data_IF_947239559863
#
_entry.id   IF_947239559863
#
_cell.length_a   1.000
_cell.length_b   1.000
_cell.length_c   1.000
_cell.angle_alpha   90.00
_cell.angle_beta   90.00
_cell.angle_gamma   90.00
#
_symmetry.space_group_name_H-M   'P 1'
#
loop_
_entity.id
_entity.type
_entity.pdbx_description
1 polymer ?
#
# COMPACT_ATOMS: atom_id res chain seq x y z
N UNK A 1 -19.08 -18.83 -5.33
CA UNK A 1 -19.87 -17.76 -5.04
C UNK A 1 -20.07 -17.28 -4.09
N UNK A 2 -19.24 -17.96 -2.77
CA UNK A 2 -18.72 -16.42 -1.17
C UNK A 2 -17.55 -15.61 -1.15
N UNK A 3 -16.86 -15.25 -2.43
CA UNK A 3 -15.37 -14.83 -2.26
C UNK A 3 -16.03 -13.43 -2.18
N UNK A 4 -15.69 -12.07 -1.68
CA UNK A 4 -15.92 -11.13 -1.29
C UNK A 4 -14.91 -10.58 -3.06
N UNK A 5 -15.33 -9.17 -3.52
CA UNK A 5 -15.00 -8.87 -4.87
C UNK A 5 -13.38 -8.52 -4.86
N UNK A 6 -12.54 -8.37 -3.69
CA UNK A 6 -11.34 -8.21 -3.57
C UNK A 6 -10.43 -9.54 -2.60
N UNK A 7 -11.17 -10.49 -3.45
CA UNK A 7 -10.59 -11.89 -3.02
C UNK A 7 -10.72 -12.66 -3.89
N UNK A 8 -9.84 -13.86 -3.97
CA UNK A 8 -9.36 -14.99 -4.85
C UNK A 8 -9.19 -16.55 -3.65
N UNK A 9 -9.37 -17.19 -4.58
CA UNK A 9 -8.83 -18.53 -3.88
C UNK A 9 -6.99 -18.73 -4.54
N UNK A 10 -6.33 -18.81 -3.73
CA UNK A 10 -4.91 -18.88 -3.80
C UNK A 10 -4.27 -19.85 -2.58
N UNK A 11 -3.15 -20.56 -3.22
CA UNK A 11 -3.38 -21.51 -3.67
C UNK A 11 -4.44 -22.25 -3.48
N UNK A 12 -4.71 -22.55 -4.97
CA UNK A 12 -6.50 -24.02 -4.89
C UNK A 12 -5.89 -25.31 -5.18
N UNK A 13 -5.55 -25.19 -3.30
CA UNK A 13 -5.23 -26.58 -2.79
C UNK A 13 -6.66 -27.75 -2.89
N UNK A 14 -6.82 -28.42 -2.90
CA UNK A 14 -7.60 -29.11 -3.00
C UNK A 14 -8.98 -29.37 -2.37
N UNK A 15 -10.08 -29.14 -3.03
CA UNK A 15 -11.35 -29.22 -2.40
C UNK A 15 -11.56 -29.97 -1.14
N UNK A 16 -11.88 -29.33 -0.10
CA UNK A 16 -11.97 -30.31 1.22
C UNK A 16 -13.38 -31.25 1.21
N UNK A 17 -14.31 -31.20 0.18
CA UNK A 17 -15.49 -31.69 -0.10
C UNK A 17 -16.79 -30.17 -0.40
N UNK A 18 -17.76 -31.12 -0.28
CA UNK A 18 -19.07 -30.39 -0.81
C UNK A 18 -20.11 -30.09 -0.37
N UNK A 19 -20.40 -28.49 -0.10
CA UNK A 19 -21.54 -28.22 1.02
C UNK A 19 -22.97 -27.70 -0.57
N UNK A 20 -23.89 -28.39 -0.40
CA UNK A 20 -25.36 -27.97 -1.46
C UNK A 20 -24.27 -28.03 -2.78
N UNK A 21 -23.44 -29.15 -3.01
CA UNK A 21 -22.98 -29.27 -4.31
C UNK A 21 -21.68 -27.68 -4.48
N UNK A 22 -21.71 -27.19 -3.59
CA UNK A 22 -20.37 -26.40 -3.96
C UNK A 22 -19.51 -26.85 -3.30
N UNK A 23 -18.13 -26.23 -3.97
CA UNK A 23 -17.34 -26.75 -3.35
C UNK A 23 -16.80 -26.20 -2.31
N UNK A 24 -16.00 -26.63 -1.16
CA UNK A 24 -15.01 -25.74 0.04
C UNK A 24 -13.86 -26.03 -0.01
N UNK A 25 -13.21 -25.18 0.06
CA UNK A 25 -11.95 -24.36 0.42
C UNK A 25 -11.37 -24.90 1.48
N UNK A 26 -10.25 -24.75 2.16
CA UNK A 26 -9.81 -24.04 3.36
C UNK A 26 -9.87 -22.39 3.43
N UNK A 27 -10.25 -21.92 4.66
CA UNK A 27 -10.10 -20.59 4.54
C UNK A 27 -8.69 -19.95 4.14
N UNK A 28 -7.71 -20.37 5.00
CA UNK A 28 -6.54 -19.89 4.66
C UNK A 28 -6.50 -19.82 2.71
N UNK A 29 -6.79 -20.18 1.90
CA UNK A 29 -6.93 -20.06 0.50
C UNK A 29 -7.46 -19.05 0.02
N UNK A 30 -8.44 -18.39 0.81
CA UNK A 30 -8.70 -17.34 0.53
C UNK A 30 -8.26 -15.95 0.70
N UNK A 31 -7.25 -15.71 -0.13
CA UNK A 31 -6.50 -14.54 0.06
C UNK A 31 -7.28 -12.92 -0.69
N UNK A 32 -7.13 -12.36 0.00
CA UNK A 32 -7.50 -10.42 -0.53
C UNK A 32 -6.06 -9.95 -1.41
N UNK A 33 -7.29 -9.46 -2.25
CA UNK A 33 -6.10 -8.67 -3.44
C UNK A 33 -6.02 -7.15 -2.60
N UNK A 34 -5.10 -6.48 -3.32
CA UNK A 34 -4.86 -4.89 -3.45
C UNK A 34 -4.03 -4.52 -4.23
N UNK A 35 -4.12 -3.04 -4.41
CA UNK A 35 -3.50 -2.69 -5.78
C UNK A 35 -1.74 -2.31 -5.00
N UNK A 36 -1.19 -2.09 -5.88
CA UNK A 36 0.39 -1.05 -5.68
C UNK A 36 0.58 -0.45 -4.60
N UNK A 37 -0.86 0.66 -4.94
CA UNK A 37 0.01 1.38 -3.76
C UNK A 37 -0.84 1.19 -2.06
N UNK A 38 -1.99 0.37 -2.25
CA UNK A 38 -2.11 -0.21 -0.90
C UNK A 38 -1.57 -1.36 -0.34
N UNK A 39 -0.58 -1.77 -1.39
CA UNK A 39 0.32 -3.01 -0.55
C UNK A 39 1.59 -2.01 -0.09
N UNK A 40 2.14 -0.57 -0.53
CA UNK A 40 3.01 0.02 -0.23
C UNK A 40 2.56 0.24 1.49
N UNK A 41 1.56 0.96 1.83
CA UNK A 41 0.55 1.14 2.67
C UNK A 41 1.17 -0.09 3.94
N UNK A 42 1.12 -1.39 3.34
CA UNK A 42 1.56 -2.42 4.21
C UNK A 42 2.82 -2.93 4.47
N UNK A 43 3.34 -2.01 4.64
CA UNK A 43 5.26 -2.13 3.79
C UNK A 43 5.57 -3.16 2.79
N UNK A 44 5.05 -3.47 1.51
CA UNK A 44 5.14 -4.43 1.00
C UNK A 44 5.05 -3.64 -0.92
N UNK A 45 6.15 -4.23 -1.46
CA UNK A 45 6.24 -3.69 -2.93
C UNK A 45 5.67 -4.66 -3.69
N UNK A 46 5.31 -5.05 -4.99
CA UNK A 46 4.53 -5.67 -5.82
C UNK A 46 5.60 -5.76 -6.64
N UNK A 47 5.97 -7.31 -7.04
CA UNK A 47 7.29 -7.69 -7.92
C UNK A 47 7.22 -6.82 -9.50
N UNK A 48 8.32 -6.04 -10.00
CA UNK A 48 8.08 -5.36 -11.57
C UNK A 48 7.43 -6.52 -12.55
N UNK A 49 7.54 -8.10 -12.20
CA UNK A 49 7.20 -9.14 -13.05
C UNK A 49 6.05 -9.62 -12.55
N UNK A 50 5.15 -9.08 -11.93
CA UNK A 50 3.93 -10.05 -11.82
C UNK A 50 2.79 -9.10 -12.42
N UNK A 51 2.21 -10.50 -13.21
CA UNK A 51 1.25 -10.19 -13.51
C UNK A 51 -0.06 -10.00 -12.45
N UNK A 52 -1.10 -9.16 -12.90
CA UNK A 52 -2.05 -8.96 -11.63
C UNK A 52 -2.87 -9.94 -12.01
N UNK A 53 -3.55 -10.07 -10.82
CA UNK A 53 -4.40 -11.64 -10.56
C UNK A 53 -5.72 -11.13 -10.81
N UNK A 54 -6.28 -10.29 -10.58
CA UNK A 54 -7.50 -9.16 -11.20
C UNK A 54 -7.21 -7.77 -11.52
N UNK A 55 -8.31 -7.15 -12.61
CA UNK A 55 -8.67 -5.90 -12.63
C UNK A 55 -9.91 -5.89 -12.30
N UNK A 56 -10.28 -4.25 -11.78
CA UNK A 56 -11.38 -4.48 -11.63
C UNK A 56 -11.72 -2.52 -11.86
N UNK A 57 -12.75 -2.28 -12.40
CA UNK A 57 -12.70 -0.77 -12.72
C UNK A 57 -12.50 0.51 -11.42
N UNK A 58 -12.16 1.21 -11.65
CA UNK A 58 -12.42 2.46 -10.59
C UNK A 58 -13.59 2.54 -10.30
N UNK A 59 -13.85 3.27 -8.64
CA UNK A 59 -15.16 3.83 -8.43
C UNK A 59 -15.55 5.18 -8.94
N UNK A 60 -16.79 5.00 -9.54
CA UNK A 60 -17.32 5.85 -10.29
C UNK A 60 -17.27 7.21 -9.37
N UNK A 61 -16.74 8.38 -9.86
CA UNK A 61 -16.44 9.90 -8.74
C UNK A 61 -15.09 9.92 -8.29
N UNK A 62 -14.38 8.82 -8.55
CA UNK A 62 -12.82 8.69 -8.18
C UNK A 62 -12.22 9.83 -9.62
N UNK A 63 -10.80 9.99 -8.96
CA UNK A 63 -10.07 10.95 -9.75
C UNK A 63 -9.76 9.73 -11.35
N UNK A 64 -9.82 8.71 -10.73
CA UNK A 64 -9.27 7.15 -11.98
C UNK A 64 -10.62 6.35 -12.85
N UNK A 65 -11.49 7.54 -12.63
CA UNK A 65 -13.19 6.95 -13.17
C UNK A 65 -12.52 6.13 -14.82
N UNK A 66 -13.46 5.50 -15.01
CA UNK A 66 -13.28 4.63 -16.31
C UNK A 66 -11.61 4.27 -16.46
N UNK A 67 -10.68 4.04 -15.37
CA UNK A 67 -9.80 3.69 -15.75
C UNK A 67 -9.87 2.44 -15.09
N UNK A 68 -8.67 1.11 -15.01
CA UNK A 68 -8.86 -0.36 -14.62
C UNK A 68 -7.78 -0.09 -13.09
N UNK A 69 -7.97 -0.90 -12.62
CA UNK A 69 -7.21 -0.84 -11.30
C UNK A 69 -6.61 -2.45 -11.08
N UNK A 70 -5.69 -2.42 -10.87
CA UNK A 70 -4.67 -3.50 -10.79
C UNK A 70 -4.92 -4.58 -9.54
N UNK A 71 -4.76 -5.45 -9.19
CA UNK A 71 -5.18 -6.15 -7.85
C UNK A 71 -4.15 -7.53 -8.21
N UNK A 72 -3.73 -7.55 -6.87
CA UNK A 72 -2.13 -8.15 -6.89
C UNK A 72 -2.52 -9.05 -5.30
N UNK A 73 -2.09 -10.20 -5.17
CA UNK A 73 -1.90 -10.77 -3.70
C UNK A 73 -0.70 -10.57 -2.93
N UNK A 74 -0.83 -11.38 -1.96
CA UNK A 74 0.34 -10.97 -0.94
C UNK A 74 1.68 -12.16 -1.57
N UNK A 75 1.56 -12.54 -1.95
CA UNK A 75 2.83 -13.66 -2.78
C UNK A 75 3.22 -13.32 -3.95
N UNK A 76 2.80 -12.03 -4.54
CA UNK A 76 3.48 -11.35 -5.64
C UNK A 76 3.90 -10.41 -5.46
N UNK A 77 4.97 -10.16 -3.78
CA UNK A 77 4.84 -8.90 -3.21
C UNK A 77 5.93 -9.38 -2.64
N UNK A 78 6.83 -8.72 -2.18
CA UNK A 78 8.22 -8.37 -1.33
C UNK A 78 8.20 -7.52 -0.44
N UNK A 79 8.78 -7.30 0.63
CA UNK A 79 9.11 -6.48 1.88
C UNK A 79 9.10 -5.04 1.35
N UNK A 80 8.78 -4.11 1.41
CA UNK A 80 8.99 -2.68 1.40
C UNK A 80 10.05 -2.24 2.26
N UNK A 81 11.23 -1.65 1.17
CA UNK A 81 12.35 -0.98 2.01
C UNK A 81 12.27 0.33 1.77
N UNK A 82 12.22 1.29 2.90
CA UNK A 82 12.12 2.76 2.44
C UNK A 82 13.57 2.94 1.84
N UNK A 83 13.77 4.00 1.39
CA UNK A 83 14.55 4.37 1.25
C UNK A 83 15.97 5.38 1.64
N UNK A 84 17.09 5.46 2.12
CA UNK A 84 17.95 5.96 2.90
C UNK A 84 17.96 7.81 2.66
N UNK A 85 17.98 8.59 3.69
CA UNK A 85 18.99 9.86 3.10
C UNK A 85 20.10 9.95 2.80
N UNK A 86 20.68 10.36 1.72
CA UNK A 86 21.60 10.69 1.54
C UNK A 86 22.01 11.81 1.13
N UNK A 87 23.45 12.44 2.03
CA UNK A 87 23.88 13.73 2.04
C UNK A 87 23.16 14.66 3.05
N UNK A 88 22.12 14.25 3.23
CA UNK A 88 21.80 15.28 4.39
C UNK A 88 20.69 15.03 3.74
N UNK A 89 19.83 14.69 2.59
CA UNK A 89 18.71 14.70 1.87
C UNK A 89 17.77 13.96 2.27
N UNK A 90 16.86 14.37 2.35
CA UNK A 90 15.27 13.42 2.37
C UNK A 90 14.95 13.01 1.07
N UNK A 91 14.69 11.94 1.16
CA UNK A 91 13.68 11.05 -0.39
C UNK A 91 12.78 11.41 -0.11
N UNK A 92 12.11 12.36 -1.08
CA UNK A 92 10.62 12.49 -1.32
C UNK A 92 9.50 12.29 -2.75
N UNK A 93 8.56 12.68 -2.26
CA UNK A 93 8.20 12.67 -4.07
C UNK A 93 8.24 13.44 -4.73
N UNK A 94 7.27 13.96 -6.31
CA UNK A 94 7.43 15.04 -6.86
C UNK A 94 6.90 16.07 -6.45
N UNK A 95 5.99 16.05 -5.19
CA UNK A 95 5.16 17.43 -4.49
C UNK A 95 5.94 17.13 -3.21
N UNK A 96 7.66 17.02 -3.13
CA UNK A 96 8.33 17.43 -1.95
C UNK A 96 7.45 16.67 -0.18
N UNK A 97 6.35 15.77 -0.72
CA UNK A 97 6.29 15.12 0.42
C UNK A 97 6.22 13.71 0.67
N UNK A 98 5.93 12.94 1.63
CA UNK A 98 6.69 11.80 2.13
C UNK A 98 5.64 11.13 2.81
N UNK A 99 4.80 10.31 1.90
CA UNK A 99 3.44 9.05 2.62
C UNK A 99 4.50 8.55 3.73
N UNK A 100 3.65 8.29 5.00
CA UNK A 100 4.26 7.89 6.55
C UNK A 100 3.30 7.08 6.89
N UNK A 101 2.62 6.24 6.41
CA UNK A 101 1.83 4.94 6.92
C UNK A 101 2.06 4.95 8.28
N UNK A 102 3.07 4.13 8.52
CA UNK A 102 3.82 3.53 9.99
C UNK A 102 4.90 4.59 10.02
N UNK A 103 5.21 3.85 11.46
CA UNK A 103 6.98 4.40 11.65
C UNK A 103 7.96 3.33 10.57
N UNK A 104 7.68 2.15 9.98
CA UNK A 104 8.51 1.57 9.17
C UNK A 104 8.81 2.49 7.82
N UNK A 105 7.56 3.34 7.70
CA UNK A 105 7.81 4.10 6.41
C UNK A 105 8.80 5.17 6.71
N UNK A 106 9.45 5.52 7.58
CA UNK A 106 10.72 6.47 7.65
C UNK A 106 11.66 5.73 7.00
N UNK A 107 12.28 6.59 5.96
CA UNK A 107 13.29 6.71 5.50
C UNK A 107 14.72 6.25 6.49
N UNK A 108 15.91 5.34 6.44
CA UNK A 108 16.56 5.51 6.82
C UNK A 108 17.69 6.47 6.99
N UNK A 109 18.12 6.89 8.26
CA UNK A 109 18.54 8.06 8.27
C UNK A 109 17.73 9.16 8.90
N UNK A 110 15.94 9.31 8.86
CA UNK A 110 15.61 10.20 9.22
C UNK A 110 14.68 9.83 9.91
N UNK A 111 13.89 10.85 10.98
CA UNK A 111 13.06 10.91 12.24
C UNK A 111 11.88 11.77 11.54
N UNK A 112 10.87 10.63 11.51
CA UNK A 112 9.57 12.20 11.94
C UNK A 112 8.97 12.44 13.19
N UNK A 113 9.12 14.12 12.74
CA UNK A 113 8.86 15.10 13.45
C UNK A 113 7.45 15.67 13.88
N UNK A 114 6.57 15.06 14.80
CA UNK A 114 5.00 15.58 14.80
C UNK A 114 5.11 16.65 15.84
N UNK A 115 5.85 17.68 15.26
CA UNK A 115 5.26 19.27 15.78
C UNK A 115 5.46 20.36 14.91
N UNK A 116 3.81 21.58 15.36
CA UNK A 116 3.39 21.97 14.45
C UNK A 116 4.09 23.05 13.80
N UNK A 117 5.15 23.68 14.15
CA UNK A 117 6.17 24.48 13.08
C UNK A 117 7.26 23.84 13.19
N UNK A 118 7.86 22.20 12.95
CA UNK A 118 8.42 21.32 12.32
C UNK A 118 9.39 22.01 11.28
N UNK A 119 8.37 22.41 10.32
CA UNK A 119 9.10 22.46 8.85
C UNK A 119 9.18 24.41 8.76
N UNK A 120 8.66 24.79 9.90
CA UNK A 120 9.16 26.35 10.01
C UNK A 120 11.00 26.55 10.59
N UNK A 121 10.61 25.59 11.31
CA UNK A 121 11.80 25.58 12.27
C UNK A 121 13.01 25.12 10.88
N UNK A 122 12.82 23.91 10.82
CA UNK A 122 13.66 23.21 9.70
C UNK A 122 14.19 24.35 8.43
N UNK A 123 13.24 24.81 7.46
CA UNK A 123 13.45 25.97 6.84
C UNK A 123 14.61 27.30 7.44
N UNK A 124 14.28 27.97 8.73
CA UNK A 124 15.26 28.76 9.45
C UNK A 124 16.24 28.08 9.65
N UNK A 125 16.25 26.15 10.11
CA UNK A 125 18.19 26.18 10.23
C UNK A 125 18.80 25.93 9.17
N UNK A 126 18.19 25.60 8.23
CA UNK A 126 18.70 25.21 6.45
C UNK A 126 18.95 23.66 6.31
N UNK A 127 17.69 22.70 7.45
CA UNK A 127 17.72 21.62 7.36
C UNK A 127 17.07 21.05 6.32
N UNK A 128 17.37 20.26 5.45
CA UNK A 128 16.61 19.48 4.43
C UNK A 128 15.48 18.39 5.28
N UNK A 129 14.13 18.80 4.76
CA UNK A 129 12.80 18.16 5.40
C UNK A 129 11.71 17.36 4.26
N UNK A 130 11.36 16.80 4.66
CA UNK A 130 9.77 16.47 3.78
C UNK A 130 8.61 16.67 4.54
N UNK A 131 7.70 16.90 3.90
CA UNK A 131 6.35 16.81 4.59
C UNK A 131 5.66 15.35 4.74
N UNK A 132 5.81 14.99 5.97
CA UNK A 132 5.46 13.92 6.19
C UNK A 132 3.62 13.71 6.22
N UNK A 133 2.99 12.80 5.46
CA UNK A 133 1.48 12.61 5.06
C UNK A 133 1.35 12.07 5.83
N UNK A 134 0.35 11.35 6.90
CA UNK A 134 0.50 10.52 8.12
C UNK A 134 -0.89 10.00 8.34
N UNK A 135 -2.09 10.39 7.34
CA UNK A 135 -3.34 9.98 7.37
C UNK A 135 -4.39 11.07 7.12
N UNK A 136 -5.63 10.68 6.91
CA UNK A 136 -6.55 11.72 6.45
C UNK A 136 -7.12 12.28 7.82
N UNK A 137 -7.56 13.32 8.31
CA UNK A 137 -8.19 13.59 9.40
C UNK A 137 -9.91 14.46 8.52
N UNK A 138 -10.19 12.94 8.58
CA UNK A 138 -11.66 13.09 9.14
C UNK A 138 -12.67 13.98 9.82
N UNK A 139 -12.46 15.46 9.35
CA UNK A 139 -13.25 15.78 10.04
C UNK A 139 -15.04 15.58 10.16
N UNK A 140 -15.43 14.85 11.20
CA UNK A 140 -17.01 14.60 11.61
C UNK A 140 -17.57 16.26 11.05
#
# INVERSE_FOLDING_TARGET
KHLLKFQVLHPKEPVLGYCSGLPVYPRRCVQTLRSKERWIREMRIVREDAEPVKLMPARKGSSREGQQIELFGFWQTDKYVPPFACDGIVPKDENNKLDIWTPEHVPGGCVHVQMKYAAQMARRLQIDYAVAMTGFDVRP
#
